data_IF_829675275812
#
_entry.id   IF_829675275812
#
_cell.length_a   1.000
_cell.length_b   1.000
_cell.length_c   1.000
_cell.angle_alpha   90.00
_cell.angle_beta   90.00
_cell.angle_gamma   90.00
#
_symmetry.space_group_name_H-M   'P 1'
#
loop_
_entity.id
_entity.type
_entity.pdbx_description
1 polymer ?
#
# COMPACT_ATOMS: atom_id res chain seq x y z
N UNK A 1 3.03 -3.70 16.41
CA UNK A 1 1.90 -2.60 16.98
C UNK A 1 1.52 -1.83 16.53
N UNK A 2 2.09 -1.06 15.50
CA UNK A 2 1.93 -0.21 14.51
C UNK A 2 0.39 -0.44 13.49
N UNK A 3 1.03 -1.91 13.07
CA UNK A 3 -0.30 -2.55 11.93
C UNK A 3 -1.46 -2.41 12.80
N UNK A 4 -1.43 -3.07 14.05
CA UNK A 4 -2.74 -2.97 14.67
C UNK A 4 -3.47 -1.70 14.57
N UNK A 5 -2.34 -0.63 15.08
CA UNK A 5 -3.11 0.66 15.49
C UNK A 5 -3.93 1.16 14.70
N UNK A 6 -3.15 1.16 13.30
CA UNK A 6 -4.49 1.74 12.05
C UNK A 6 -4.87 0.79 11.09
N UNK A 7 -5.04 -0.55 11.42
CA UNK A 7 -5.93 -1.48 10.86
C UNK A 7 -7.01 -1.11 10.04
N UNK A 8 -7.52 0.06 10.22
CA UNK A 8 -8.86 0.40 9.35
C UNK A 8 -8.41 0.79 8.47
N UNK A 9 -7.76 2.08 8.28
CA UNK A 9 -7.12 2.85 6.96
C UNK A 9 -6.16 1.90 6.27
N UNK A 10 -5.77 0.82 6.58
CA UNK A 10 -4.79 -0.39 6.31
C UNK A 10 -6.16 -1.15 5.20
N UNK A 11 -6.79 -1.61 6.03
CA UNK A 11 -8.02 -2.12 5.09
C UNK A 11 -8.45 -1.17 3.74
N UNK A 12 -8.64 -0.27 4.29
CA UNK A 12 -9.52 1.02 3.53
C UNK A 12 -8.71 1.07 2.36
N UNK A 13 -7.36 1.11 2.59
CA UNK A 13 -6.23 1.40 1.40
C UNK A 13 -6.48 0.31 0.47
N UNK A 14 -6.04 -1.05 1.07
CA UNK A 14 -6.29 -1.78 0.06
C UNK A 14 -7.67 -2.65 -0.20
N UNK A 15 -8.46 -2.12 0.10
CA UNK A 15 -9.92 -2.28 -0.63
C UNK A 15 -10.14 -1.22 -1.75
N UNK A 16 -9.30 -0.38 -1.44
CA UNK A 16 -9.73 0.92 -3.00
C UNK A 16 -8.73 0.72 -3.94
N UNK A 17 -7.43 -0.92 -3.48
CA UNK A 17 -7.09 -0.84 -4.70
C UNK A 17 -7.65 -2.36 -5.13
N UNK A 18 -8.14 -3.09 -4.46
CA UNK A 18 -8.71 -3.72 -5.15
C UNK A 18 -10.40 -3.44 -5.92
N UNK A 19 -10.66 -2.24 -5.26
CA UNK A 19 -11.66 -1.69 -5.96
C UNK A 19 -11.78 -1.27 -7.26
N UNK A 20 -10.38 -1.02 -7.72
CA UNK A 20 -10.04 -0.78 -9.13
C UNK A 20 -9.96 -1.87 -9.78
N UNK A 21 -10.22 -2.82 -9.24
CA UNK A 21 -10.12 -3.91 -10.66
C UNK A 21 -8.98 -4.62 -10.39
N UNK A 22 -9.02 -5.92 -11.01
CA UNK A 22 -7.78 -6.73 -11.68
C UNK A 22 -6.93 -6.04 -12.45
N UNK A 23 -5.93 -5.88 -12.37
CA UNK A 23 -4.59 -5.05 -12.71
C UNK A 23 -2.93 -4.91 -12.18
N UNK A 24 -2.33 -4.08 -12.77
CA UNK A 24 -0.89 -4.15 -12.03
C UNK A 24 -0.99 -2.28 -11.75
N UNK A 25 -0.78 -1.93 -10.85
CA UNK A 25 -0.90 -0.38 -9.76
C UNK A 25 0.59 0.01 -9.81
N UNK A 26 0.69 1.29 -10.54
CA UNK A 26 2.40 1.98 -10.59
C UNK A 26 2.63 2.87 -9.49
N UNK A 27 3.88 2.47 -9.18
CA UNK A 27 4.43 3.64 -7.87
C UNK A 27 3.17 4.48 -7.29
N UNK A 28 3.01 5.25 -8.73
CA UNK A 28 2.14 6.69 -8.18
C UNK A 28 0.92 6.65 -8.23
N UNK A 29 0.58 5.46 -8.55
CA UNK A 29 -1.11 4.93 -8.38
C UNK A 29 -0.92 4.76 -6.47
N UNK A 30 -0.05 3.74 -6.14
CA UNK A 30 0.21 3.86 -4.85
C UNK A 30 -0.17 4.75 -4.11
N UNK A 31 0.91 6.19 -4.44
CA UNK A 31 1.01 6.87 -3.76
C UNK A 31 0.23 7.96 -3.97
N UNK A 32 -0.81 7.90 -4.70
CA UNK A 32 -2.05 9.09 -5.16
C UNK A 32 -3.17 8.68 -3.55
N UNK A 33 -3.42 6.82 -4.26
CA UNK A 33 -4.29 6.53 -3.00
C UNK A 33 -4.03 6.75 -1.75
N UNK A 34 -3.26 6.20 -1.26
CA UNK A 34 -2.05 7.20 0.39
C UNK A 34 -3.04 8.49 0.37
N UNK A 35 -2.59 9.11 -0.31
CA UNK A 35 -2.56 10.82 -0.24
C UNK A 35 -3.99 11.00 -0.35
N UNK A 36 -4.81 10.30 -0.79
CA UNK A 36 -6.59 10.29 -1.03
C UNK A 36 -6.98 10.02 0.17
N UNK A 37 -6.00 9.13 0.92
CA UNK A 37 -7.25 8.84 2.02
C UNK A 37 -6.85 9.35 3.47
N UNK A 38 -5.42 9.61 3.10
CA UNK A 38 -4.55 10.29 4.61
C UNK A 38 -5.07 12.14 4.11
N UNK A 39 -5.78 12.31 5.27
CA UNK A 39 -5.15 14.34 5.28
C UNK A 39 -4.33 14.56 5.06
N UNK A 40 -3.62 15.98 4.98
CA UNK A 40 -2.73 16.52 5.33
C UNK A 40 -1.90 16.18 6.48
N UNK A 41 -2.60 15.83 7.80
CA UNK A 41 -1.90 15.42 9.13
C UNK A 41 -1.82 13.91 9.17
N UNK A 42 -1.77 12.98 8.80
CA UNK A 42 -1.80 11.81 9.00
C UNK A 42 -0.91 10.72 9.50
N UNK A 43 -0.41 11.01 10.35
CA UNK A 43 0.88 9.83 11.27
C UNK A 43 1.36 8.40 9.66
N UNK A 44 -0.25 8.27 9.38
CA UNK A 44 0.32 6.80 8.60
C UNK A 44 0.97 7.49 7.12
N UNK A 45 0.81 8.15 6.73
CA UNK A 45 1.77 8.90 5.91
C UNK A 45 3.06 8.88 6.15
N UNK A 46 3.81 9.61 7.03
CA UNK A 46 4.88 9.39 7.72
C UNK A 46 5.50 8.79 8.42
N UNK A 47 4.42 7.54 8.74
CA UNK A 47 4.68 6.68 9.49
C UNK A 47 5.41 5.42 8.42
N UNK A 48 5.65 4.20 9.32
CA UNK A 48 6.85 3.24 9.17
C UNK A 48 5.92 2.48 7.51
N UNK A 49 4.68 2.56 7.99
CA UNK A 49 3.51 2.46 6.95
C UNK A 49 3.50 3.03 5.41
N UNK A 50 3.86 4.62 5.59
CA UNK A 50 3.88 5.26 4.27
C UNK A 50 5.26 5.02 4.11
N UNK A 51 6.25 4.75 4.50
CA UNK A 51 7.49 4.69 4.00
C UNK A 51 7.72 3.02 3.28
N UNK A 52 7.01 2.02 3.14
CA UNK A 52 6.76 1.00 2.83
C UNK A 52 5.75 1.18 1.37
N UNK A 53 4.91 1.98 1.97
CA UNK A 53 4.17 1.90 0.55
C UNK A 53 5.20 2.80 -0.71
N UNK A 54 5.74 4.05 -0.14
CA UNK A 54 6.69 4.83 -0.83
C UNK A 54 7.66 4.11 -1.32
N UNK A 55 8.49 2.84 -0.87
CA UNK A 55 8.72 2.28 -1.53
C UNK A 55 8.57 0.89 -2.36
N UNK A 56 7.16 1.04 -2.70
CA UNK A 56 6.50 0.07 -3.59
C UNK A 56 7.22 0.19 -4.50
N UNK A 57 7.54 -0.77 -5.50
CA UNK A 57 7.53 -0.94 -7.06
C UNK A 57 6.46 -0.83 -8.01
N UNK A 58 5.52 -2.03 -7.15
CA UNK A 58 4.24 -2.44 -8.01
C UNK A 58 3.42 -3.00 -6.91
N UNK A 59 2.51 -2.69 -7.30
CA UNK A 59 1.17 -3.83 -6.73
C UNK A 59 0.45 -4.49 -8.11
N UNK A 60 0.22 -5.67 -7.59
CA UNK A 60 -0.75 -6.81 -8.61
C UNK A 60 -2.06 -6.73 -7.73
N UNK A 61 -2.82 -6.16 -8.00
CA UNK A 61 -4.38 -6.95 -7.69
C UNK A 61 -4.86 -7.45 -8.35
N UNK A 62 -5.55 -8.79 -7.75
CA UNK A 62 -5.92 -9.85 -8.08
C UNK A 62 -7.26 -10.61 -7.12
N UNK A 63 -8.67 -9.45 -6.81
CA UNK A 63 -9.77 -9.84 -5.96
C UNK A 63 -9.62 -11.18 -5.34
N UNK A 64 -9.51 -11.82 -4.24
CA UNK A 64 -9.43 -10.75 -3.50
C UNK A 64 -8.06 -10.24 -2.52
N UNK A 65 -7.26 -10.25 -3.45
CA UNK A 65 -5.52 -10.41 -3.23
C UNK A 65 -4.95 -9.35 -3.92
N UNK A 66 -4.21 -8.64 -2.70
CA UNK A 66 -3.54 -7.71 -3.43
C UNK A 66 -1.75 -7.95 -2.93
N UNK A 67 -1.22 -7.93 -3.84
CA UNK A 67 0.01 -8.80 -4.10
C UNK A 67 0.92 -7.32 -4.28
N UNK A 68 2.63 -6.77 -3.72
CA UNK A 68 3.38 -5.52 -3.68
C UNK A 68 4.49 -6.13 -3.45
N UNK A 69 4.97 -5.55 -4.05
CA UNK A 69 6.69 -5.52 -4.66
C UNK A 69 7.40 -4.11 -4.12
N UNK A 70 7.77 -4.63 -2.47
CA UNK A 70 8.79 -3.51 -1.87
C UNK A 70 10.23 -3.42 -2.17
N UNK A 71 10.89 -2.18 -2.39
CA UNK A 71 12.17 -2.48 -2.55
C UNK A 71 13.06 -1.27 -1.70
N UNK A 72 13.40 -1.58 -0.63
CA UNK A 72 13.43 -0.83 0.32
C UNK A 72 15.08 -0.17 0.10
N UNK A 73 16.03 -0.75 -0.64
CA UNK A 73 17.35 -0.61 -1.12
C UNK A 73 17.77 -1.33 -2.54
N UNK A 74 18.56 -0.51 -3.23
CA UNK A 74 19.14 -0.84 -4.45
C UNK A 74 19.46 -2.48 -4.55
N UNK A 75 19.01 -3.36 -5.14
CA UNK A 75 19.00 -4.75 -5.16
C UNK A 75 18.64 -6.10 -4.06
N UNK A 76 17.84 -4.90 -3.43
CA UNK A 76 16.68 -5.92 -2.33
C UNK A 76 15.64 -5.90 -2.73
N UNK A 77 14.51 -6.89 -2.33
CA UNK A 77 13.12 -6.90 -2.47
C UNK A 77 12.67 -7.39 -1.81
N UNK A 78 11.43 -7.35 -1.46
CA UNK A 78 10.43 -7.98 -0.89
C UNK A 78 9.38 -7.72 -1.32
N UNK A 79 8.63 -9.30 -1.12
CA UNK A 79 7.01 -9.55 -1.91
C UNK A 79 6.13 -9.82 -0.69
N UNK A 80 5.25 -9.23 -0.57
CA UNK A 80 3.67 -9.38 0.55
C UNK A 80 2.74 -9.37 -0.11
N UNK A 81 2.08 -10.60 0.44
CA UNK A 81 0.49 -10.60 -0.56
C UNK A 81 0.10 -10.54 0.68
N UNK A 82 -1.59 -9.97 0.65
CA UNK A 82 -2.62 -9.33 1.57
C UNK A 82 -3.27 -10.09 1.22
N UNK A 83 -4.02 -10.47 1.57
CA UNK A 83 -5.77 -11.14 1.96
C UNK A 83 -6.65 -10.12 2.34
N UNK A 84 -7.65 -9.51 1.44
CA UNK A 84 -8.39 -7.91 1.62
C UNK A 84 -9.39 -8.45 2.08
#
# INVERSE_FOLDING_TARGET
DTLSAHRNELISLLSRYVAQGKGILQPHNLIDELENILGQEDHLKDGPFGEIIKSAQEAIVLPPFVAIAVRPRPGVWEYVRVNV
#
